data_IF_180289166784
#
_entry.id   IF_180289166784
#
_cell.length_a   1.000
_cell.length_b   1.000
_cell.length_c   1.000
_cell.angle_alpha   90.00
_cell.angle_beta   90.00
_cell.angle_gamma   90.00
#
_symmetry.space_group_name_H-M   'P 1'
#
loop_
_entity.id
_entity.type
_entity.pdbx_description
1 polymer ?
#
# COMPACT_ATOMS: atom_id res chain seq x y z
N UNK A 1 12.37 15.17 7.06
CA UNK A 1 11.67 14.66 5.85
C UNK A 1 11.81 12.82 5.56
N UNK A 2 10.49 12.27 5.26
CA UNK A 2 10.74 11.18 5.43
C UNK A 2 11.23 11.04 3.82
N UNK A 3 12.01 10.10 3.38
CA UNK A 3 12.35 9.91 2.18
C UNK A 3 11.38 9.08 1.59
N UNK A 4 11.31 9.15 -0.03
CA UNK A 4 10.17 8.41 -0.84
C UNK A 4 10.65 7.00 -1.02
N UNK A 5 11.50 6.21 -0.56
CA UNK A 5 12.08 5.13 -0.47
C UNK A 5 11.43 4.23 0.88
N UNK A 6 11.69 4.75 2.01
CA UNK A 6 11.23 4.98 3.22
C UNK A 6 9.11 4.50 3.21
N UNK A 7 8.73 6.16 2.89
CA UNK A 7 6.98 5.86 2.69
C UNK A 7 7.00 4.39 1.56
N UNK A 8 7.58 4.32 0.82
CA UNK A 8 6.95 3.10 -0.09
C UNK A 8 7.55 1.88 0.86
N UNK A 9 8.46 1.53 1.36
CA UNK A 9 8.79 0.13 2.05
C UNK A 9 7.65 0.40 3.34
N UNK A 10 7.06 1.53 3.82
CA UNK A 10 5.74 1.54 4.98
C UNK A 10 4.90 1.33 4.02
N UNK A 11 4.14 1.51 3.06
CA UNK A 11 3.13 1.47 2.02
C UNK A 11 3.19 -0.33 2.18
N UNK A 12 4.02 -0.80 1.49
CA UNK A 12 4.46 -2.27 1.18
C UNK A 12 3.92 -3.03 2.44
N UNK A 13 4.85 -2.71 3.60
CA UNK A 13 4.67 -3.25 4.75
C UNK A 13 3.16 -3.33 5.29
N UNK A 14 2.44 -2.19 5.12
CA UNK A 14 1.01 -1.99 5.69
C UNK A 14 -0.06 -3.37 5.01
N UNK A 15 0.37 -2.32 3.14
CA UNK A 15 -0.56 -3.96 2.38
C UNK A 15 -0.65 -5.28 2.89
N UNK A 16 0.87 -5.71 3.16
CA UNK A 16 1.28 -6.99 3.11
C UNK A 16 0.60 -7.67 4.77
N UNK A 17 0.46 -6.68 5.66
CA UNK A 17 0.34 -7.06 6.92
C UNK A 17 -1.63 -6.76 6.97
N UNK A 18 -2.11 -5.97 5.87
CA UNK A 18 -3.75 -6.26 5.78
C UNK A 18 -4.12 -7.37 5.33
N UNK A 19 -3.04 -7.65 4.07
CA UNK A 19 -3.55 -8.64 3.32
C UNK A 19 -3.71 -10.05 4.04
N UNK A 20 -2.63 -10.53 4.97
CA UNK A 20 -2.80 -11.11 5.98
C UNK A 20 -3.86 -11.07 7.41
N UNK A 21 -4.41 -10.06 7.90
CA UNK A 21 -5.47 -9.39 9.03
C UNK A 21 -6.14 -9.38 8.26
N UNK A 22 -6.56 -8.83 7.18
CA UNK A 22 -7.89 -8.36 6.98
C UNK A 22 -8.48 -9.80 6.34
N UNK A 23 -7.82 -10.76 5.46
CA UNK A 23 -8.26 -12.11 5.43
C UNK A 23 -8.88 -13.28 6.38
N UNK A 24 -8.16 -12.96 7.33
CA UNK A 24 -8.60 -14.02 8.58
C UNK A 24 -9.66 -13.23 9.02
N UNK A 25 -10.67 -11.07 9.18
CA UNK A 25 -11.24 -10.94 9.29
C UNK A 25 -12.68 -11.13 8.66
N UNK A 26 -12.33 -11.42 7.20
CA UNK A 26 -12.97 -11.76 6.00
C UNK A 26 -13.29 -13.04 6.44
N UNK A 27 -12.76 -13.67 7.01
CA UNK A 27 -13.24 -15.26 6.61
C UNK A 27 -13.57 -15.72 8.04
N UNK A 28 -13.66 -14.59 9.21
CA UNK A 28 -14.64 -14.68 10.47
C UNK A 28 -15.67 -14.04 10.59
N UNK A 29 -16.16 -13.32 9.01
CA UNK A 29 -17.28 -12.15 9.19
C UNK A 29 -17.27 -11.30 9.95
N UNK A 30 -15.98 -10.82 10.70
CA UNK A 30 -15.74 -9.29 10.99
C UNK A 30 -15.61 -8.29 10.30
N UNK A 31 -15.27 -8.45 8.69
CA UNK A 31 -15.37 -7.34 7.63
C UNK A 31 -15.41 -7.63 7.06
N UNK A 32 -16.41 -7.18 5.82
CA UNK A 32 -16.95 -7.61 4.48
C UNK A 32 -15.67 -7.57 3.29
N UNK A 33 -15.72 -8.50 2.81
CA UNK A 33 -14.90 -8.76 1.49
C UNK A 33 -14.35 -7.65 0.67
N UNK A 34 -15.75 -6.67 0.39
CA UNK A 34 -15.83 -5.63 -0.52
C UNK A 34 -14.97 -4.87 0.27
N UNK A 35 -15.18 -4.82 1.56
CA UNK A 35 -14.69 -3.85 2.90
C UNK A 35 -12.68 -3.65 2.38
N UNK A 36 -12.78 -5.23 2.69
CA UNK A 36 -11.07 -5.28 2.65
C UNK A 36 -10.31 -4.65 1.20
N UNK A 37 -11.05 -5.44 0.56
CA UNK A 37 -10.62 -5.25 -0.92
C UNK A 37 -10.56 -3.64 -1.21
N UNK A 38 -11.67 -2.46 -1.25
CA UNK A 38 -11.48 -1.00 -1.46
C UNK A 38 -10.36 -0.65 -0.55
N UNK A 39 -10.13 -1.16 0.62
CA UNK A 39 -8.87 -0.76 1.41
C UNK A 39 -7.79 -1.29 0.92
N UNK A 40 -7.63 -2.57 0.06
CA UNK A 40 -6.25 -3.12 -0.58
C UNK A 40 -6.13 -1.73 -2.15
N UNK A 41 -6.77 -1.67 -2.57
CA UNK A 41 -7.25 -0.98 -3.88
C UNK A 41 -6.56 0.83 -3.59
N UNK A 42 -6.87 1.32 -2.10
CA UNK A 42 -6.18 2.53 -1.81
C UNK A 42 -5.08 2.84 -1.92
N UNK A 43 -4.47 1.48 -0.85
CA UNK A 43 -2.92 1.68 -0.68
C UNK A 43 -1.91 1.09 -1.67
N UNK A 44 -2.64 -0.05 -3.10
CA UNK A 44 -2.01 -0.13 -4.10
C UNK A 44 -2.25 1.20 -4.80
N UNK A 45 -3.29 2.38 -4.80
CA UNK A 45 -3.09 3.33 -5.48
C UNK A 45 -2.33 4.26 -4.95
N UNK A 46 -2.06 4.28 -3.86
CA UNK A 46 -0.51 5.61 -3.09
C UNK A 46 0.67 4.96 -3.49
N UNK A 47 0.62 3.04 -3.15
CA UNK A 47 1.82 3.01 -3.30
C UNK A 47 2.62 3.56 -5.22
N UNK A 48 1.31 2.84 -5.78
CA UNK A 48 1.90 3.51 -7.16
C UNK A 48 2.10 5.42 -7.45
N UNK A 49 1.62 5.84 -6.66
CA UNK A 49 1.95 7.24 -7.08
C UNK A 49 3.36 7.64 -6.38
N UNK A 50 3.37 6.80 -5.48
CA UNK A 50 5.03 6.95 -4.46
C UNK A 50 6.01 6.38 -5.51
N UNK A 51 5.72 5.46 -6.25
CA UNK A 51 6.92 4.74 -7.48
C UNK A 51 6.57 5.95 -8.50
N UNK A 52 5.97 6.08 -8.83
CA UNK A 52 6.00 7.11 -10.36
C UNK A 52 6.83 8.52 -9.62
N UNK A 53 6.73 9.07 -8.46
CA UNK A 53 7.34 9.94 -8.00
C UNK A 53 8.81 9.64 -7.66
N UNK A 54 9.00 8.61 -7.20
CA UNK A 54 10.15 8.05 -7.26
C UNK A 54 11.30 7.89 -8.46
N UNK A 55 10.18 7.36 -9.42
CA UNK A 55 10.94 7.35 -10.74
C UNK A 55 11.06 8.73 -11.59
N UNK A 56 10.19 9.39 -11.39
CA UNK A 56 10.53 11.10 -12.26
C UNK A 56 11.79 11.18 -10.80
N UNK A 57 11.97 11.35 -9.45
CA UNK A 57 13.16 11.54 -8.91
C UNK A 57 14.85 10.96 -9.51
N UNK A 58 14.48 9.62 -9.98
CA UNK A 58 15.80 9.48 -10.52
C UNK A 58 16.16 9.33 -11.81
N UNK A 59 14.81 10.26 -12.09
CA UNK A 59 15.31 10.77 -13.90
C UNK A 59 15.95 12.42 -14.10
N UNK A 60 15.27 12.77 -13.01
CA UNK A 60 15.72 14.04 -12.99
C UNK A 60 17.19 14.63 -12.13
N UNK A 61 17.72 13.56 -10.91
CA UNK A 61 18.78 13.28 -10.63
C UNK A 61 20.04 12.94 -11.58
N UNK A 62 19.82 12.69 -12.73
CA UNK A 62 20.87 12.44 -13.25
C UNK A 62 21.18 13.16 -14.57
#
# INVERSE_FOLDING_TARGET
MISLADQIAEVKRELQHRKKVYSRWVNSGKMPARTARRQYDRLDAVLNTLLQLKKMEDLCGQ
#
